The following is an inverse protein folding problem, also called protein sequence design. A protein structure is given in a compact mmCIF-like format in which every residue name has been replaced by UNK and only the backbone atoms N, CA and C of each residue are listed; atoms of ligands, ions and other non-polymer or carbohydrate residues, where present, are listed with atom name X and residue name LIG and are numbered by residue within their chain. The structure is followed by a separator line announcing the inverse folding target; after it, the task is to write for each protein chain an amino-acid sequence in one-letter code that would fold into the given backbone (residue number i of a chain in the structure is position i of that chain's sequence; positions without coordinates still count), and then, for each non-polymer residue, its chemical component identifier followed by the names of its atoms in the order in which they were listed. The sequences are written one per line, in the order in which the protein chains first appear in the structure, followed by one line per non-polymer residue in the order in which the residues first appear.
data_IF_818940761074
#
_entry.id   IF_818940761074
#
_cell.length_a   1.000
_cell.length_b   1.000
_cell.length_c   1.000
_cell.angle_alpha   90.00
_cell.angle_beta   90.00
_cell.angle_gamma   90.00
#
_symmetry.space_group_name_H-M   'P 1'
#
loop_
_entity.id
_entity.type
_entity.pdbx_description
1 polymer ?
#
# COMPACT_ATOMS: atom_id res chain seq x y z
N UNK A 1 -22.64 -20.07 12.46
CA UNK A 1 -21.26 -20.15 12.76
C UNK A 1 -20.67 -18.40 12.96
N UNK A 2 -20.37 -18.52 13.94
CA UNK A 2 -20.26 -16.68 14.41
C UNK A 2 -18.79 -16.67 13.97
N UNK A 3 -18.61 -15.87 12.75
CA UNK A 3 -16.91 -15.45 12.66
C UNK A 3 -16.40 -14.29 13.80
N UNK A 4 -15.40 -14.91 14.53
CA UNK A 4 -15.17 -13.99 15.57
C UNK A 4 -13.82 -13.48 14.86
N UNK A 5 -14.21 -12.20 14.74
CA UNK A 5 -13.52 -11.18 13.62
C UNK A 5 -11.85 -11.13 14.74
N UNK A 6 -10.59 -10.97 14.97
CA UNK A 6 -9.63 -10.69 15.47
C UNK A 6 -9.20 -9.34 15.03
N UNK A 7 -9.79 -8.29 15.78
CA UNK A 7 -9.56 -6.85 15.49
C UNK A 7 -8.18 -6.32 16.16
N UNK A 8 -7.43 -6.92 17.47
CA UNK A 8 -6.41 -6.78 17.78
C UNK A 8 -5.21 -6.77 16.76
N UNK A 9 -5.14 -8.05 15.94
CA UNK A 9 -4.41 -8.98 15.43
C UNK A 9 -4.50 -7.66 13.67
N UNK A 10 -5.88 -7.21 13.68
CA UNK A 10 -5.68 -6.49 12.39
C UNK A 10 -5.57 -5.20 12.98
N UNK A 11 -5.37 -4.23 14.02
CA UNK A 11 -4.80 -3.21 14.03
C UNK A 11 -3.30 -3.54 13.94
N UNK A 12 -2.48 -4.48 14.57
CA UNK A 12 -1.26 -5.00 14.97
C UNK A 12 -0.67 -4.46 13.27
N UNK A 13 -1.36 -5.04 12.53
CA UNK A 13 -0.99 -4.93 10.86
C UNK A 13 -1.23 -3.59 10.14
N UNK A 14 -2.54 -3.12 10.77
CA UNK A 14 -1.83 -1.75 10.16
C UNK A 14 -1.31 -0.82 10.74
N UNK A 15 -0.72 -1.00 11.90
CA UNK A 15 0.42 0.02 12.43
C UNK A 15 1.61 -0.45 12.11
N UNK A 16 1.78 -1.55 12.04
CA UNK A 16 3.31 -2.21 11.57
C UNK A 16 3.03 -1.53 9.86
N UNK A 17 2.21 -1.86 9.36
CA UNK A 17 2.36 -1.30 7.79
C UNK A 17 1.93 0.61 7.62
N UNK A 18 1.90 1.13 8.76
CA UNK A 18 1.85 2.51 8.65
C UNK A 18 3.04 3.10 9.11
N UNK A 19 4.02 2.53 10.02
CA UNK A 19 5.35 2.98 10.49
C UNK A 19 6.31 2.42 9.49
N UNK A 20 6.33 0.76 8.76
CA UNK A 20 6.78 0.84 7.77
C UNK A 20 6.73 1.97 6.29
N UNK A 21 5.57 2.60 5.91
CA UNK A 21 5.22 3.57 4.88
C UNK A 21 6.14 4.63 5.52
N UNK A 22 5.66 5.24 6.76
CA UNK A 22 6.27 6.57 7.00
C UNK A 22 7.88 6.51 6.92
N UNK A 23 8.07 5.69 7.54
CA UNK A 23 9.73 5.39 7.18
C UNK A 23 10.56 5.33 6.13
N UNK A 24 9.34 4.96 5.07
CA UNK A 24 10.29 5.03 3.25
C UNK A 24 10.78 6.18 2.91
N UNK A 25 12.46 6.01 2.94
CA UNK A 25 12.87 7.18 2.07
C UNK A 25 12.03 7.68 1.13
N UNK A 26 11.46 6.96 -0.07
CA UNK A 26 10.70 7.07 -0.94
C UNK A 26 11.53 7.37 -1.73
N UNK A 27 10.86 7.74 -3.23
CA UNK A 27 9.49 7.42 -3.82
C UNK A 27 9.12 6.13 -3.79
N UNK A 28 7.49 5.69 -2.81
CA UNK A 28 7.32 4.26 -3.10
C UNK A 28 7.30 3.58 -4.45
N UNK A 29 7.79 2.65 -4.43
CA UNK A 29 7.56 1.84 -5.39
C UNK A 29 6.38 0.61 -5.37
N UNK A 30 5.30 0.49 -5.70
CA UNK A 30 4.20 -0.54 -5.25
C UNK A 30 3.81 -1.70 -6.36
N UNK A 31 4.34 -2.58 -5.93
CA UNK A 31 3.67 -3.61 -6.87
C UNK A 31 2.97 -4.57 -6.31
N UNK A 32 1.86 -5.49 -7.21
CA UNK A 32 1.07 -5.90 -6.76
C UNK A 32 0.76 -7.27 -6.12
N UNK A 33 0.55 -7.88 -5.24
CA UNK A 33 0.75 -9.07 -4.57
C UNK A 33 -0.37 -10.05 -4.87
N UNK A 34 -1.44 -9.73 -5.34
CA UNK A 34 -2.77 -10.22 -5.28
C UNK A 34 -3.33 -10.38 -6.82
N UNK A 35 -3.73 -11.23 -7.43
CA UNK A 35 -4.71 -11.09 -8.28
C UNK A 35 -5.64 -10.20 -8.17
N UNK A 36 -6.03 -9.15 -9.38
CA UNK A 36 -6.90 -8.14 -9.51
C UNK A 36 -8.66 -8.55 -9.31
N UNK A 37 -8.63 -8.18 -7.42
CA UNK A 37 -10.00 -8.10 -7.22
C UNK A 37 -10.25 -7.09 -6.50
N UNK A 38 -11.50 -7.04 -5.59
CA UNK A 38 -12.04 -5.96 -5.02
C UNK A 38 -10.84 -6.44 -3.37
N UNK A 39 -10.21 -5.62 -2.62
CA UNK A 39 -9.49 -5.57 -1.89
C UNK A 39 -7.85 -5.67 -2.61
N UNK A 40 -7.94 -5.94 -3.55
CA UNK A 40 -6.23 -6.28 -4.24
C UNK A 40 -5.26 -5.49 -3.21
N UNK A 41 -4.12 -5.66 -2.44
CA UNK A 41 -3.10 -5.62 -1.74
C UNK A 41 -2.26 -5.35 -2.81
N UNK A 42 -0.89 -4.49 -2.77
CA UNK A 42 0.03 -3.72 -3.13
C UNK A 42 1.36 -3.57 -1.97
N UNK A 43 2.29 -3.98 -2.32
CA UNK A 43 3.70 -4.17 -1.45
C UNK A 43 4.57 -3.00 -2.10
N UNK A 44 4.79 -2.68 -1.05
CA UNK A 44 6.32 -1.70 -1.74
C UNK A 44 7.34 -2.14 -1.58
N UNK A 45 8.26 -1.91 -2.61
CA UNK A 45 9.59 -3.14 -2.93
C UNK A 45 10.39 -2.17 -1.91
N UNK A 46 10.67 -1.19 -1.48
CA UNK A 46 11.43 -0.82 -0.46
C UNK A 46 11.49 -0.69 0.53
N UNK A 47 10.32 -0.16 0.88
CA UNK A 47 9.91 -0.45 2.47
C UNK A 47 8.90 -2.15 3.16
N UNK A 48 8.65 -2.45 2.16
CA UNK A 48 7.95 -3.92 2.28
C UNK A 48 6.69 -3.73 3.08
N UNK A 49 6.11 -2.87 3.26
CA UNK A 49 4.38 -2.22 4.02
C UNK A 49 3.36 -2.20 2.56
N UNK A 50 2.29 -2.70 2.96
CA UNK A 50 1.49 -3.22 2.20
C UNK A 50 0.63 -2.06 2.26
N UNK A 51 -0.29 -1.74 0.96
CA UNK A 51 -1.36 -0.99 1.54
C UNK A 51 -2.63 -1.37 0.24
N UNK A 52 -3.69 -0.95 -0.05
CA UNK A 52 -4.76 -1.15 -0.55
C UNK A 52 -4.63 -0.68 -2.24
N UNK A 53 -5.33 -0.73 -2.92
CA UNK A 53 -5.26 -0.23 -4.13
C UNK A 53 -5.95 1.29 -4.26
N UNK A 54 -6.70 1.56 -3.58
CA UNK A 54 -7.11 3.11 -3.26
C UNK A 54 -6.01 4.20 -2.43
N UNK A 55 -5.06 3.81 -1.64
CA UNK A 55 -4.08 4.29 -1.20
C UNK A 55 -3.23 4.30 -2.40
N UNK A 56 -2.64 3.40 -2.76
CA UNK A 56 -2.04 3.07 -4.25
C UNK A 56 -2.61 4.46 -5.34
N UNK A 57 -3.42 4.63 -5.14
CA UNK A 57 -4.39 5.86 -6.14
C UNK A 57 -4.13 7.04 -5.45
N UNK A 58 -4.62 7.54 -4.14
CA UNK A 58 -4.20 8.06 -3.50
C UNK A 58 -2.84 9.33 -3.59
N UNK A 59 -2.12 8.26 -3.73
CA UNK A 59 -0.40 8.31 -3.47
C UNK A 59 0.50 8.75 -5.05
N UNK A 60 -0.86 8.24 -6.23
CA UNK A 60 -0.13 8.39 -7.39
C UNK A 60 -0.51 9.74 -7.82
N UNK A 61 -2.07 10.45 -6.90
CA UNK A 61 -2.71 11.53 -7.10
C UNK A 61 -1.61 12.67 -6.56
N UNK A 62 -0.75 12.05 -5.05
CA UNK A 62 -0.13 13.32 -4.69
C UNK A 62 1.24 13.39 -5.28
N UNK A 63 1.62 13.07 -5.93
CA UNK A 63 3.12 12.88 -6.50
C UNK A 63 2.38 13.23 -7.93
N UNK A 64 1.62 13.12 -8.61
CA UNK A 64 0.96 14.23 -9.52
C UNK A 64 0.89 15.76 -9.49
N UNK A 65 0.58 15.73 -8.10
CA UNK A 65 0.29 17.31 -7.61
C UNK A 65 1.16 17.86 -7.21
N UNK A 66 1.90 16.61 -6.98
CA UNK A 66 3.76 17.23 -6.50
C UNK A 66 4.33 18.11 -7.77
N UNK A 67 4.22 17.34 -8.82
CA UNK A 67 5.07 17.46 -10.11
C UNK A 67 5.37 16.40 -10.60
N UNK A 68 5.51 15.43 -10.17
CA UNK A 68 6.05 13.86 -10.36
C UNK A 68 5.51 13.49 -11.25
N UNK A 69 6.16 12.14 -11.77
CA UNK A 69 5.35 10.60 -12.48
C UNK A 69 4.67 9.80 -11.52
N UNK A 70 3.18 10.15 -11.91
CA UNK A 70 2.56 8.85 -11.03
C UNK A 70 2.92 7.31 -11.52
N UNK A 71 3.00 7.54 -13.02
CA UNK A 71 2.92 6.13 -13.58
C UNK A 71 4.64 5.09 -12.60
N UNK A 72 5.22 5.87 -12.12
CA UNK A 72 7.16 5.98 -11.52
C UNK A 72 6.69 4.95 -10.22
N UNK A 73 5.51 5.41 -9.82
CA UNK A 73 5.99 4.89 -8.30
C UNK A 73 4.78 3.47 -8.53
N UNK A 74 3.98 2.82 -9.57
CA UNK A 74 3.54 1.47 -9.87
C UNK A 74 4.62 0.71 -10.43
N UNK A 75 4.56 -0.86 -10.30
CA UNK A 75 5.46 -1.42 -10.82
C UNK A 75 4.18 -2.83 -11.67
N UNK A 76 3.54 -2.78 -12.56
CA UNK A 76 3.09 -3.58 -13.52
C UNK A 76 3.76 -4.79 -14.42
N UNK A 77 3.95 -5.63 -13.62
CA UNK A 77 4.19 -6.67 -14.28
C UNK A 77 3.49 -7.55 -14.64
#
# INVERSE_FOLDING_TARGET
MTMTIDTKSLLAEVQANLRALDGCVGPHLFRRIEPEKFGTKYRCDHCRGTVTAQFVGAYRDGIKHAGGDPEAVTVER
#
